data_IF_362856337243
#
_entry.id   IF_362856337243
#
_cell.length_a   1.000
_cell.length_b   1.000
_cell.length_c   1.000
_cell.angle_alpha   90.00
_cell.angle_beta   90.00
_cell.angle_gamma   90.00
#
_symmetry.space_group_name_H-M   'P 1'
#
loop_
_entity.id
_entity.type
_entity.pdbx_description
1 polymer ?
#
# COMPACT_ATOMS: atom_id res chain seq x y z
N UNK A 1 -21.31 -21.20 4.60
CA UNK A 1 -19.59 -20.50 5.17
C UNK A 1 -20.14 -18.97 5.16
N UNK A 2 -19.93 -18.05 5.30
CA UNK A 2 -20.07 -16.43 4.89
C UNK A 2 -18.63 -16.14 4.18
N UNK A 3 -18.70 -15.61 2.82
CA UNK A 3 -17.31 -15.46 2.28
C UNK A 3 -17.16 -14.34 2.85
N UNK A 4 -16.20 -13.94 3.53
CA UNK A 4 -15.69 -12.75 4.16
C UNK A 4 -14.90 -11.90 2.92
N UNK A 5 -15.60 -10.78 2.32
CA UNK A 5 -14.95 -10.17 0.97
C UNK A 5 -13.26 -9.92 1.79
N UNK A 6 -12.32 -10.14 0.48
CA UNK A 6 -11.16 -9.43 1.03
C UNK A 6 -10.81 -8.70 0.25
N UNK A 7 -9.81 -7.37 0.56
CA UNK A 7 -9.43 -6.49 -0.77
C UNK A 7 -7.88 -6.58 -0.02
N UNK A 8 -7.66 -6.51 -1.55
CA UNK A 8 -5.95 -6.43 -1.06
C UNK A 8 -5.55 -5.07 -2.00
N UNK A 9 -5.12 -4.28 -1.04
CA UNK A 9 -4.25 -3.20 -0.94
C UNK A 9 -2.69 -3.28 -0.60
N UNK A 10 -2.17 -2.41 -2.14
CA UNK A 10 -1.00 -2.30 -2.35
C UNK A 10 -0.51 -1.02 -1.99
N UNK A 11 0.50 -0.90 -0.94
CA UNK A 11 1.31 0.12 -0.20
C UNK A 11 2.91 0.51 -1.06
N UNK A 12 2.77 1.25 -1.69
CA UNK A 12 3.90 1.16 -2.82
C UNK A 12 4.77 3.08 -2.62
N UNK A 13 6.02 3.14 -2.79
CA UNK A 13 6.64 4.56 -2.12
C UNK A 13 7.84 4.07 -1.47
N UNK A 14 8.85 5.43 -2.00
CA UNK A 14 10.61 4.84 -1.79
C UNK A 14 10.57 4.80 -0.57
N UNK A 15 11.93 3.77 -0.44
CA UNK A 15 12.40 3.66 1.74
C UNK A 15 12.68 4.99 2.72
N UNK A 16 12.00 4.82 3.30
CA UNK A 16 12.11 5.96 4.45
C UNK A 16 10.92 6.59 4.69
N UNK A 17 10.05 6.42 3.79
CA UNK A 17 8.81 7.43 3.61
C UNK A 17 7.90 7.34 4.26
N UNK A 18 7.48 6.39 5.07
CA UNK A 18 7.00 5.89 6.19
C UNK A 18 5.85 5.02 6.12
N UNK A 19 6.12 3.71 4.87
CA UNK A 19 4.96 2.98 4.32
C UNK A 19 4.68 2.04 5.53
N UNK A 20 5.52 1.68 6.36
CA UNK A 20 5.56 0.58 7.39
C UNK A 20 4.21 1.56 8.45
N UNK A 21 4.47 2.46 9.29
CA UNK A 21 4.41 3.59 10.10
C UNK A 21 3.11 3.74 9.52
N UNK A 22 2.24 3.71 8.18
CA UNK A 22 1.03 4.50 8.27
C UNK A 22 0.48 2.76 8.51
N UNK A 23 0.74 1.78 7.83
CA UNK A 23 0.02 0.76 8.05
C UNK A 23 -0.23 0.03 9.17
N UNK A 24 1.00 -0.10 9.66
CA UNK A 24 0.67 0.15 10.95
C UNK A 24 -0.55 0.97 12.29
N UNK A 25 -0.46 2.28 11.68
CA UNK A 25 -1.59 3.10 12.03
C UNK A 25 -2.48 2.52 11.60
N UNK A 26 -2.99 2.42 10.38
CA UNK A 26 -3.98 2.03 9.95
C UNK A 26 -5.14 0.90 10.47
N UNK A 27 -4.08 -0.47 11.00
CA UNK A 27 -4.04 -1.14 11.39
C UNK A 27 -4.40 -1.62 12.99
N UNK A 28 -3.51 -0.74 13.29
CA UNK A 28 -3.71 -0.54 15.14
C UNK A 28 -4.41 0.01 15.63
N UNK A 29 -4.40 1.41 14.53
CA UNK A 29 -4.52 3.31 15.41
C UNK A 29 -3.93 3.31 16.86
N UNK A 30 -2.47 3.45 16.46
CA UNK A 30 -1.39 3.18 16.86
C UNK A 30 -0.08 4.12 16.25
N UNK A 31 0.46 5.04 16.67
CA UNK A 31 1.94 5.18 16.12
C UNK A 31 3.04 4.01 16.54
N UNK A 32 3.57 3.89 15.72
CA UNK A 32 4.66 3.00 15.51
C UNK A 32 6.19 3.97 15.77
N UNK A 33 6.26 3.60 17.32
CA UNK A 33 7.43 4.40 17.65
C UNK A 33 8.49 3.88 16.90
N UNK A 34 9.12 2.79 17.01
CA UNK A 34 10.28 2.39 16.10
C UNK A 34 10.15 1.54 15.07
N UNK A 35 9.80 2.23 13.91
CA UNK A 35 9.88 1.71 12.53
C UNK A 35 11.11 0.87 12.14
N UNK A 36 11.67 -0.66 12.31
CA UNK A 36 12.62 -1.18 11.51
C UNK A 36 12.84 -1.07 10.44
N UNK A 37 13.28 -1.48 9.16
CA UNK A 37 13.80 -1.54 8.01
C UNK A 37 12.60 -3.02 7.24
N UNK A 38 11.96 -2.69 6.39
CA UNK A 38 11.20 -3.34 6.12
C UNK A 38 11.93 -4.28 4.79
N UNK A 39 12.11 -5.56 5.02
CA UNK A 39 12.71 -6.59 4.35
C UNK A 39 11.84 -7.04 3.36
N UNK A 40 11.95 -6.74 2.45
CA UNK A 40 10.89 -7.55 1.10
C UNK A 40 9.59 -6.93 1.31
N UNK A 41 8.45 -7.64 1.69
CA UNK A 41 6.77 -7.41 1.80
C UNK A 41 6.42 -7.74 3.10
N UNK A 42 5.70 -6.94 3.79
CA UNK A 42 4.82 -7.30 5.43
C UNK A 42 3.65 -6.99 4.63
N UNK A 43 2.40 -8.07 5.52
CA UNK A 43 1.04 -7.80 5.27
C UNK A 43 0.29 -7.73 6.51
N UNK A 44 -0.44 -6.47 7.10
CA UNK A 44 -1.10 -6.40 7.86
C UNK A 44 -2.58 -6.22 7.43
N UNK A 45 -3.49 -6.61 8.13
CA UNK A 45 -5.06 -7.04 7.73
C UNK A 45 -5.88 -5.95 9.06
N UNK A 46 -6.35 -5.06 8.42
CA UNK A 46 -7.67 -4.45 9.01
C UNK A 46 -9.06 -4.84 8.53
N UNK A 47 -9.49 -5.53 9.69
CA UNK A 47 -10.77 -5.06 9.43
C UNK A 47 -11.71 -4.21 9.88
N UNK A 48 -13.01 -3.50 8.67
CA UNK A 48 -13.70 -2.74 8.37
C UNK A 48 -14.80 -3.08 8.08
N UNK A 49 -15.92 -2.66 8.37
CA UNK A 49 -17.14 -2.73 8.68
C UNK A 49 -17.26 -1.67 7.84
N UNK A 50 -17.89 -1.46 6.01
CA UNK A 50 -18.03 -0.53 5.34
C UNK A 50 -19.66 -0.60 5.17
N UNK A 51 -20.03 1.32 5.50
CA UNK A 51 -21.63 1.33 5.99
C UNK A 51 -22.00 1.20 7.02
N UNK A 52 -21.13 1.26 8.28
CA UNK A 52 -21.87 0.45 9.78
C UNK A 52 -22.58 1.41 9.93
N UNK A 53 -23.88 0.53 10.31
CA UNK A 53 -24.93 1.02 11.08
C UNK A 53 -26.46 1.27 9.71
N UNK A 54 -25.89 0.80 8.49
CA UNK A 54 -27.01 0.84 7.45
C UNK A 54 -27.53 -0.61 7.42
N UNK A 55 -28.49 -1.25 6.66
CA UNK A 55 -28.74 -2.32 6.05
C UNK A 55 -27.91 -2.49 4.90
N UNK A 56 -26.93 -2.14 4.25
CA UNK A 56 -25.65 -2.51 3.33
C UNK A 56 -24.22 -2.74 4.41
N UNK A 57 -24.29 -2.94 5.40
CA UNK A 57 -23.42 -3.30 6.32
C UNK A 57 -22.75 -4.08 5.65
N UNK A 58 -21.49 -4.15 5.24
CA UNK A 58 -20.85 -5.52 5.38
C UNK A 58 -18.94 -5.49 5.69
N UNK A 59 -18.58 -6.65 6.24
CA UNK A 59 -17.24 -6.62 6.59
C UNK A 59 -16.19 -7.26 6.06
N UNK A 60 -15.25 -6.30 5.99
CA UNK A 60 -14.14 -6.66 4.72
C UNK A 60 -13.10 -7.08 5.23
N UNK A 61 -12.27 -7.97 5.10
CA UNK A 61 -10.99 -7.73 5.20
C UNK A 61 -9.61 -7.13 4.28
N UNK A 62 -9.41 -6.28 4.85
CA UNK A 62 -8.64 -5.57 4.48
C UNK A 62 -6.78 -5.75 4.28
N UNK A 63 -6.23 -6.30 3.31
CA UNK A 63 -5.00 -6.62 3.27
C UNK A 63 -4.50 -5.58 3.22
N UNK A 64 -3.21 -4.94 3.66
CA UNK A 64 -2.29 -3.85 3.53
C UNK A 64 -0.87 -4.48 2.90
N UNK A 65 -0.48 -4.78 2.07
CA UNK A 65 1.11 -5.03 1.61
C UNK A 65 1.66 -4.09 1.39
N UNK A 66 2.79 -3.66 2.51
CA UNK A 66 3.85 -2.74 2.71
C UNK A 66 5.00 -3.82 1.93
N UNK A 67 5.12 -2.92 0.64
CA UNK A 67 6.12 -3.60 -0.30
C UNK A 67 7.93 -2.55 0.14
N UNK A 68 8.79 -3.19 0.28
CA UNK A 68 9.42 -2.46 1.23
C UNK A 68 10.82 -1.68 -0.31
N UNK A 69 10.39 -0.51 0.22
CA UNK A 69 10.98 0.32 -0.91
C UNK A 69 12.51 0.64 -1.11
N UNK A 70 12.73 0.05 -0.98
CA UNK A 70 14.44 0.03 -1.44
C UNK A 70 14.19 -0.62 -3.37
N UNK A 71 15.16 0.62 -3.61
CA UNK A 71 15.24 0.56 -5.17
C UNK A 71 16.49 0.11 -5.58
N UNK A 72 16.82 -1.03 -5.73
CA UNK A 72 17.86 -1.60 -5.92
C UNK A 72 17.34 -2.10 -7.62
N UNK A 73 18.27 -1.75 -8.31
CA UNK A 73 18.08 -1.61 -10.36
C UNK A 73 16.50 -2.67 -10.32
N UNK A 74 16.34 -0.80 -11.07
CA UNK A 74 15.03 -1.49 -11.98
C UNK A 74 14.65 -2.89 -12.39
N UNK A 75 15.91 -3.55 -12.97
CA UNK A 75 15.52 -4.81 -13.51
C UNK A 75 14.98 -5.66 -12.05
N UNK A 76 15.78 -5.64 -11.22
CA UNK A 76 15.80 -6.86 -10.07
C UNK A 76 13.93 -6.52 -9.17
N UNK A 77 13.45 -4.81 -9.23
CA UNK A 77 12.11 -4.94 -9.13
C UNK A 77 11.37 -5.34 -9.50
N UNK A 78 11.44 -6.14 -10.96
CA UNK A 78 10.59 -6.59 -11.78
C UNK A 78 10.05 -8.24 -11.70
N UNK A 79 11.03 -8.48 -11.52
CA UNK A 79 11.47 -10.15 -11.80
C UNK A 79 11.01 -10.76 -10.13
N UNK A 80 11.16 -10.13 -9.15
CA UNK A 80 10.65 -10.85 -7.41
C UNK A 80 10.04 -10.34 -7.33
N UNK A 81 9.01 -9.28 -7.72
CA UNK A 81 7.93 -8.60 -7.13
C UNK A 81 6.82 -8.52 -7.66
N UNK A 82 6.68 -9.71 -8.66
CA UNK A 82 5.56 -9.28 -9.90
C UNK A 82 4.88 -10.31 -9.17
N UNK A 83 4.84 -11.05 -7.98
CA UNK A 83 4.10 -11.80 -7.73
C UNK A 83 2.87 -11.23 -6.36
N UNK A 84 3.95 -10.24 -6.14
CA UNK A 84 3.01 -9.41 -5.50
C UNK A 84 1.67 -8.37 -5.87
N UNK A 85 1.84 -8.08 -7.18
CA UNK A 85 1.24 -7.50 -7.90
C UNK A 85 -0.07 -8.34 -8.52
N UNK A 86 0.23 -9.29 -8.55
CA UNK A 86 -1.17 -9.80 -8.91
C UNK A 86 -2.66 -9.79 -7.95
N UNK A 87 -3.65 -9.93 -8.83
CA UNK A 87 -4.97 -9.64 -7.47
C UNK A 87 -5.41 -8.41 -6.71
N UNK A 88 -4.54 -7.35 -6.95
CA UNK A 88 -4.68 -6.42 -6.64
C UNK A 88 -5.90 -5.33 -6.41
N UNK A 89 -6.73 -5.12 -5.76
CA UNK A 89 -7.41 -4.20 -5.49
C UNK A 89 -7.65 -2.68 -5.73
N UNK A 90 -6.83 -2.16 -5.38
CA UNK A 90 -6.21 -1.12 -4.58
C UNK A 90 -4.89 -0.41 -4.35
N UNK A 91 -4.62 0.48 -4.50
CA UNK A 91 -2.25 0.88 -4.54
C UNK A 91 -2.98 2.27 -3.93
N UNK A 92 -2.12 2.46 -2.46
CA UNK A 92 -1.72 3.48 -1.89
C UNK A 92 -0.41 4.02 -2.21
N UNK A 93 -0.28 5.09 -2.74
CA UNK A 93 0.83 5.44 -2.91
C UNK A 93 1.37 6.43 -2.03
N UNK A 94 2.62 6.61 -1.58
CA UNK A 94 2.84 7.59 -0.16
C UNK A 94 4.36 7.76 -0.86
N UNK A 95 4.70 9.20 -0.33
CA UNK A 95 5.71 9.50 -0.61
C UNK A 95 5.67 10.35 0.95
N UNK A 96 7.23 11.01 1.73
CA UNK A 96 7.19 11.83 2.25
C UNK A 96 7.54 13.70 1.91
N UNK A 97 6.55 14.47 2.25
CA UNK A 97 5.87 15.73 2.25
C UNK A 97 6.98 16.65 2.55
N UNK A 98 8.33 16.01 3.17
CA UNK A 98 9.50 16.76 3.31
C UNK A 98 10.59 16.68 2.13
N UNK A 99 10.41 15.38 1.60
CA UNK A 99 11.43 15.09 0.67
C UNK A 99 10.77 14.93 -0.90
N UNK A 100 11.13 16.46 -1.89
CA UNK A 100 10.32 16.46 -2.74
C UNK A 100 10.65 15.31 -3.85
N UNK A 101 11.81 14.40 -3.83
CA UNK A 101 12.42 13.28 -4.47
C UNK A 101 11.61 12.24 -4.44
N UNK A 102 11.36 11.77 -2.85
CA UNK A 102 9.77 10.73 -3.27
C UNK A 102 9.12 10.93 -3.70
N UNK A 103 8.34 12.71 -3.38
CA UNK A 103 6.99 12.40 -4.63
C UNK A 103 7.50 12.39 -6.15
N UNK A 104 8.23 12.80 -6.62
CA UNK A 104 8.57 12.96 -8.42
C UNK A 104 8.53 11.50 -8.95
N UNK A 105 9.52 10.32 -7.71
CA UNK A 105 9.72 9.06 -7.88
C UNK A 105 8.47 8.46 -7.54
N UNK A 106 7.41 8.87 -7.10
CA UNK A 106 5.75 8.53 -6.80
C UNK A 106 5.41 7.99 -8.29
N UNK A 107 5.25 9.18 -8.90
CA UNK A 107 4.74 9.31 -10.91
C UNK A 107 5.99 8.41 -11.96
N UNK A 108 7.27 8.87 -11.64
CA UNK A 108 8.01 8.65 -12.29
C UNK A 108 8.49 6.72 -12.41
N UNK A 109 8.42 6.23 -10.97
CA UNK A 109 8.97 5.04 -11.10
C UNK A 109 7.78 4.36 -10.40
N UNK A 110 7.17 4.42 -9.27
CA UNK A 110 6.60 3.59 -9.08
C UNK A 110 5.01 3.32 -9.55
N UNK A 111 4.19 4.44 -9.99
CA UNK A 111 3.13 4.64 -11.02
C UNK A 111 3.64 4.05 -12.39
N UNK A 112 4.81 4.04 -12.90
CA UNK A 112 5.29 3.42 -13.86
C UNK A 112 5.00 1.52 -13.99
N UNK A 113 5.72 0.98 -12.69
CA UNK A 113 5.80 -0.12 -12.73
C UNK A 113 4.13 -0.42 -12.25
N UNK A 114 3.33 -0.51 -11.61
CA UNK A 114 1.91 -0.42 -11.71
C UNK A 114 1.14 -0.42 -12.94
N UNK A 115 1.63 0.48 -13.61
CA UNK A 115 1.23 0.58 -15.21
C UNK A 115 1.51 -0.65 -16.00
N UNK A 116 3.42 -0.91 -15.66
CA UNK A 116 3.71 -1.87 -16.38
C UNK A 116 3.24 -3.56 -15.96
N UNK A 117 2.57 -3.71 -14.66
CA UNK A 117 2.25 -4.79 -14.06
C UNK A 117 0.73 -4.73 -14.74
N UNK A 118 0.14 -4.28 -15.40
CA UNK A 118 -1.15 -3.96 -15.70
C UNK A 118 -2.67 -4.34 -14.83
N UNK A 119 -2.09 -3.59 -14.22
CA UNK A 119 -3.21 -3.44 -12.58
C UNK A 119 -4.17 -2.41 -12.99
N UNK A 120 -5.16 -3.08 -13.36
CA UNK A 120 -6.48 -2.06 -13.72
C UNK A 120 -6.82 -1.17 -12.94
N UNK A 121 -6.41 -0.27 -12.68
CA UNK A 121 -6.78 0.81 -11.83
C UNK A 121 -8.39 1.43 -12.34
N UNK A 122 -9.42 1.18 -11.56
CA UNK A 122 -10.67 1.83 -12.12
C UNK A 122 -10.47 3.35 -11.06
N UNK A 123 -9.87 4.20 -11.27
CA UNK A 123 -9.75 5.80 -11.29
C UNK A 123 -10.70 6.09 -10.01
N UNK A 124 -10.04 5.66 -8.97
CA UNK A 124 -10.20 6.59 -7.55
C UNK A 124 -8.62 6.86 -6.72
N UNK A 125 -8.08 8.17 -7.26
CA UNK A 125 -7.10 8.64 -6.62
C UNK A 125 -7.53 9.00 -5.31
N UNK A 126 -6.89 7.62 -4.34
CA UNK A 126 -6.56 8.22 -3.49
C UNK A 126 -5.27 8.20 -3.06
N UNK A 127 -4.33 9.02 -2.87
CA UNK A 127 -3.21 9.90 -2.42
C UNK A 127 -3.18 9.86 -0.97
N UNK A 128 -2.68 8.68 -0.39
CA UNK A 128 -2.73 9.61 0.99
C UNK A 128 -1.24 10.42 1.23
N UNK A 129 -1.46 11.75 1.48
CA UNK A 129 -0.15 12.17 2.39
C UNK A 129 0.14 12.12 3.66
N UNK A 130 1.33 11.85 4.17
CA UNK A 130 1.14 11.26 5.01
C UNK A 130 2.04 12.81 5.58
N UNK A 131 1.35 13.71 6.96
CA UNK A 131 2.18 14.69 7.39
C UNK A 131 2.23 13.72 9.17
N UNK A 132 3.82 13.92 9.31
CA UNK A 132 3.81 13.88 11.05
C UNK A 132 4.26 15.10 11.60
#
# INVERSE_FOLDING_TARGET
MASLDRVKVLVLGDSGVGKSSLVHLLCQNQVLGNPSWTVGCSVDVRVQDYKEGTPEEKTYYIELWDVGGSIGSASSIKSTRAVFYNSVNGIMLVHDLTNKKSSQNLYLVWHGIVCMANILYTHTDTVVKVRY
#
